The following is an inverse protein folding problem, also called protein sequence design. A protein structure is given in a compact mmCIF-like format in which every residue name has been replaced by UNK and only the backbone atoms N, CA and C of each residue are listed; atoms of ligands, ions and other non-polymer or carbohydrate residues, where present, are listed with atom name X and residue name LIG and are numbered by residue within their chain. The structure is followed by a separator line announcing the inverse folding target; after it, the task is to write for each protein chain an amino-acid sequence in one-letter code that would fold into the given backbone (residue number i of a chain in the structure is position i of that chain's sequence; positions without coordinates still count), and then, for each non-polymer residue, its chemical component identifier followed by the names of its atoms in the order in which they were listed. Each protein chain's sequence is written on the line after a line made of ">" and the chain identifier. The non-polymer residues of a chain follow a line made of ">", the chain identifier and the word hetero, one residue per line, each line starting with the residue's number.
data_IF_835092468100
#
_entry.id   IF_835092468100
#
_cell.length_a   1.000
_cell.length_b   1.000
_cell.length_c   1.000
_cell.angle_alpha   90.00
_cell.angle_beta   90.00
_cell.angle_gamma   90.00
#
_symmetry.space_group_name_H-M   'P 1'
#
loop_
_entity.id
_entity.type
_entity.pdbx_description
1 polymer ?
#
# COMPACT_ATOMS: atom_id res chain seq x y z
N UNK A 1 -16.94 0.81 63.93
CA UNK A 1 -16.89 1.24 62.71
C UNK A 1 -15.82 1.26 62.49
N UNK A 2 -15.22 -0.08 61.44
CA UNK A 2 -14.30 0.07 60.98
C UNK A 2 -13.98 0.44 59.16
N UNK A 3 -13.06 1.50 58.92
CA UNK A 3 -12.56 1.99 57.68
C UNK A 3 -12.22 0.69 56.73
N UNK A 4 -12.72 0.52 55.96
CA UNK A 4 -11.70 -0.33 54.95
C UNK A 4 -10.97 0.92 53.73
N UNK A 5 -10.13 0.18 54.12
CA UNK A 5 -9.03 0.92 53.11
C UNK A 5 -9.19 0.37 51.44
N UNK A 6 -9.91 0.94 50.12
CA UNK A 6 -9.91 0.69 48.96
C UNK A 6 -8.79 0.57 48.43
N UNK A 7 -8.06 -0.66 48.14
CA UNK A 7 -7.00 -1.32 47.38
C UNK A 7 -7.24 -0.83 46.22
N UNK A 8 -6.15 0.59 45.63
CA UNK A 8 -5.92 1.12 44.86
C UNK A 8 -5.41 -0.53 43.75
N UNK A 9 -6.26 -0.67 42.42
CA UNK A 9 -5.55 -1.57 41.42
C UNK A 9 -4.07 -1.04 41.06
N UNK A 10 -3.58 -1.74 41.38
CA UNK A 10 -2.08 -1.65 40.52
C UNK A 10 -2.16 -1.36 39.15
N UNK A 11 -1.69 -0.52 38.35
CA UNK A 11 -1.50 -0.57 37.07
C UNK A 11 -1.25 -1.01 36.47
N UNK A 12 -0.52 -2.02 35.08
CA UNK A 12 0.92 -2.29 34.92
C UNK A 12 2.10 -1.38 34.46
N UNK A 13 3.20 -1.90 35.13
CA UNK A 13 4.15 -1.30 34.82
C UNK A 13 5.03 -0.77 34.11
N UNK A 14 4.57 -1.73 32.74
CA UNK A 14 5.64 -1.12 31.58
C UNK A 14 4.42 -1.13 30.36
N UNK A 15 4.40 -0.09 30.07
CA UNK A 15 3.30 0.07 28.54
C UNK A 15 4.11 0.72 27.50
N UNK A 16 4.64 -0.33 26.63
CA UNK A 16 5.07 -0.38 25.71
C UNK A 16 4.52 -0.20 24.15
N UNK A 17 4.86 0.99 23.53
CA UNK A 17 4.33 1.45 22.43
C UNK A 17 5.16 1.39 20.88
N UNK A 18 4.51 0.57 20.23
CA UNK A 18 5.27 -0.05 19.01
C UNK A 18 4.73 0.78 17.97
N UNK A 19 4.83 1.00 16.61
CA UNK A 19 4.36 1.67 15.55
C UNK A 19 4.84 0.50 14.32
N UNK A 20 3.43 0.07 13.71
CA UNK A 20 3.88 -0.91 12.63
C UNK A 20 2.95 0.34 11.36
N UNK A 21 4.07 0.42 10.26
CA UNK A 21 3.77 0.93 8.52
C UNK A 21 3.90 -0.01 7.70
N UNK A 22 3.30 -0.27 7.13
CA UNK A 22 2.94 -1.18 6.17
C UNK A 22 3.92 -0.42 4.62
N UNK A 23 4.69 -1.24 4.28
CA UNK A 23 5.29 -0.45 3.23
C UNK A 23 4.73 -1.03 2.31
N UNK A 24 4.47 -0.13 0.89
CA UNK A 24 3.38 -0.66 -0.32
C UNK A 24 4.32 -0.01 -1.81
N UNK A 25 4.84 -1.00 -2.71
CA UNK A 25 5.55 -0.61 -3.99
C UNK A 25 4.85 -0.60 -4.62
N UNK A 26 4.18 0.11 -5.82
CA UNK A 26 3.41 0.07 -6.83
C UNK A 26 4.17 -0.18 -8.10
N UNK A 27 3.41 -0.40 -8.69
CA UNK A 27 3.75 -0.24 -10.39
C UNK A 27 2.87 -1.43 -11.52
N UNK A 28 2.72 -0.96 -12.96
CA UNK A 28 2.09 -1.36 -14.20
C UNK A 28 2.55 -2.14 -14.93
N UNK A 29 2.63 -3.27 -15.19
CA UNK A 29 2.75 -4.37 -16.77
C UNK A 29 1.67 -4.01 -17.33
N UNK A 30 2.16 -3.65 -18.73
CA UNK A 30 1.36 -3.38 -19.54
C UNK A 30 2.18 -4.57 -20.76
N UNK A 31 1.35 -5.38 -21.53
CA UNK A 31 1.47 -6.32 -22.72
C UNK A 31 0.74 -6.38 -23.74
N UNK A 32 1.11 -5.73 -24.59
CA UNK A 32 0.87 -6.11 -26.08
C UNK A 32 0.87 -7.13 -26.75
N UNK A 33 -0.18 -8.17 -26.81
CA UNK A 33 0.12 -9.18 -28.06
C UNK A 33 -0.75 -9.05 -29.54
N UNK A 34 0.12 -9.28 -30.13
CA UNK A 34 -0.05 -8.89 -31.80
C UNK A 34 -0.16 -10.47 -32.41
N UNK A 35 -0.70 -10.76 -33.30
CA UNK A 35 -1.14 -11.72 -34.38
C UNK A 35 -2.09 -12.32 -33.11
N UNK A 36 -3.55 -11.93 -32.56
CA UNK A 36 -3.85 -12.94 -31.87
C UNK A 36 -4.68 -14.03 -32.26
N UNK A 37 -5.06 -14.14 -33.71
CA UNK A 37 -4.96 -14.87 -34.55
C UNK A 37 -4.42 -16.17 -34.54
N UNK A 38 -2.86 -15.81 -34.81
CA UNK A 38 -2.23 -16.82 -34.63
C UNK A 38 -2.31 -17.30 -33.36
N UNK A 39 -1.74 -16.78 -32.30
CA UNK A 39 -2.19 -17.49 -31.14
C UNK A 39 -3.02 -18.63 -30.41
N UNK A 40 -4.30 -18.06 -31.56
CA UNK A 40 -5.11 -19.30 -31.48
C UNK A 40 -4.56 -20.83 -32.19
N UNK A 41 -4.10 -20.59 -32.37
CA UNK A 41 -3.22 -22.68 -32.71
C UNK A 41 -2.70 -22.81 -31.97
N UNK A 42 -2.25 -22.37 -30.92
CA UNK A 42 -1.97 -23.15 -29.48
C UNK A 42 -2.69 -23.78 -28.95
N UNK A 43 -2.28 -25.19 -28.52
CA UNK A 43 -3.28 -26.01 -27.63
C UNK A 43 -3.81 -25.69 -26.38
N UNK A 44 -4.82 -25.98 -25.74
CA UNK A 44 -5.45 -26.17 -24.68
C UNK A 44 -4.18 -26.07 -23.42
N UNK A 45 -4.02 -24.87 -22.29
CA UNK A 45 -3.05 -24.81 -21.51
C UNK A 45 -1.63 -24.53 -21.91
N UNK A 46 -1.71 -24.38 -23.14
CA UNK A 46 -0.23 -23.67 -24.03
C UNK A 46 -0.77 -21.95 -23.71
N UNK A 47 0.81 -21.61 -23.53
CA UNK A 47 0.95 -20.17 -23.28
C UNK A 47 2.10 -19.28 -23.59
N UNK A 48 1.72 -17.59 -23.72
CA UNK A 48 3.03 -17.02 -24.15
C UNK A 48 3.21 -16.11 -22.56
N UNK A 49 4.55 -15.77 -22.64
CA UNK A 49 4.62 -14.53 -21.56
C UNK A 49 5.22 -12.93 -21.84
N UNK A 50 4.04 -12.60 -21.27
CA UNK A 50 5.22 -10.92 -20.91
C UNK A 50 6.54 -10.84 -21.26
N UNK A 51 7.08 -9.88 -21.25
CA UNK A 51 8.46 -9.47 -20.35
C UNK A 51 8.50 -9.26 -18.76
N UNK A 52 9.85 -9.80 -18.25
CA UNK A 52 9.90 -9.75 -17.22
C UNK A 52 9.82 -8.28 -16.53
N UNK A 53 9.18 -7.88 -15.50
CA UNK A 53 9.00 -6.60 -14.55
C UNK A 53 9.60 -6.57 -13.09
N UNK A 54 11.10 -5.83 -12.67
CA UNK A 54 11.43 -6.21 -11.54
C UNK A 54 10.33 -5.15 -10.93
N UNK A 55 10.04 -5.69 -9.70
CA UNK A 55 8.68 -4.52 -8.80
C UNK A 55 8.98 -5.32 -7.29
N UNK A 56 9.20 -4.08 -6.36
CA UNK A 56 8.55 -4.39 -4.80
C UNK A 56 9.89 -5.89 -4.57
N UNK A 57 11.08 -5.79 -5.23
CA UNK A 57 12.00 -6.79 -4.66
C UNK A 57 11.71 -7.99 -5.61
N UNK A 58 10.59 -8.14 -6.23
CA UNK A 58 10.37 -9.61 -7.12
C UNK A 58 9.99 -9.64 -8.61
N UNK A 59 10.33 -10.46 -9.14
CA UNK A 59 10.02 -10.43 -10.48
C UNK A 59 8.79 -10.97 -10.98
N UNK A 60 8.01 -10.06 -12.00
CA UNK A 60 6.85 -10.64 -12.09
C UNK A 60 6.56 -10.72 -14.19
N UNK A 61 5.36 -11.43 -14.20
CA UNK A 61 5.31 -11.59 -15.81
C UNK A 61 3.63 -11.61 -15.80
N UNK A 62 3.12 -11.70 -17.06
CA UNK A 62 1.70 -11.93 -17.20
C UNK A 62 2.01 -13.40 -17.85
N UNK A 63 1.41 -14.29 -17.81
CA UNK A 63 0.96 -15.88 -18.82
C UNK A 63 -0.57 -15.20 -19.63
N UNK A 64 -0.40 -15.80 -20.55
CA UNK A 64 -1.47 -15.49 -21.75
C UNK A 64 -1.87 -16.90 -22.29
N UNK A 65 -3.04 -17.44 -21.82
CA UNK A 65 -3.67 -18.47 -22.88
C UNK A 65 -4.99 -18.25 -23.90
N UNK A 66 -4.37 -18.32 -24.84
CA UNK A 66 -5.66 -17.96 -25.97
C UNK A 66 -6.86 -19.01 -26.04
N UNK A 67 -6.54 -20.35 -25.63
CA UNK A 67 -7.60 -21.61 -25.31
C UNK A 67 -8.07 -21.61 -24.27
N UNK A 68 -7.44 -20.88 -23.48
CA UNK A 68 -8.16 -21.13 -21.79
C UNK A 68 -6.87 -21.96 -21.25
N UNK A 69 -6.86 -22.59 -20.00
CA UNK A 69 -6.39 -23.49 -19.03
C UNK A 69 -6.51 -24.97 -19.30
N UNK A 70 -5.65 -25.66 -18.79
CA UNK A 70 -6.06 -27.37 -18.82
C UNK A 70 -7.58 -27.53 -18.18
N UNK A 71 -7.98 -26.79 -17.16
CA UNK A 71 -9.41 -27.02 -16.74
C UNK A 71 -10.07 -26.99 -17.49
N UNK A 72 -11.36 -28.20 -17.26
CA UNK A 72 -12.75 -28.23 -18.30
C UNK A 72 -13.23 -26.83 -18.44
N UNK A 73 -13.21 -26.13 -17.52
CA UNK A 73 -14.54 -24.97 -17.15
C UNK A 73 -13.91 -23.95 -18.00
N UNK A 74 -12.67 -24.40 -18.29
CA UNK A 74 -11.97 -22.86 -19.49
C UNK A 74 -11.89 -22.67 -21.14
N UNK A 75 -12.91 -23.68 -21.30
CA UNK A 75 -13.41 -24.00 -22.86
C UNK A 75 -14.33 -23.05 -23.24
N UNK A 76 -13.35 -21.85 -24.67
CA UNK A 76 -14.32 -21.09 -25.31
C UNK A 76 -13.73 -19.72 -24.35
N UNK A 77 -12.93 -20.01 -23.43
CA UNK A 77 -12.02 -18.62 -23.06
C UNK A 77 -10.75 -18.32 -23.34
N UNK A 78 -10.62 -17.24 -22.81
CA UNK A 78 -8.95 -16.91 -22.74
C UNK A 78 -8.28 -16.65 -21.23
N UNK A 79 -7.17 -17.14 -20.99
CA UNK A 79 -6.70 -17.05 -20.02
C UNK A 79 -5.89 -15.94 -19.21
N UNK A 80 -5.95 -15.27 -18.32
CA UNK A 80 -4.53 -14.44 -18.15
C UNK A 80 -4.32 -14.47 -16.48
N UNK A 81 -2.77 -14.39 -16.11
CA UNK A 81 -2.74 -14.52 -15.33
C UNK A 81 -0.99 -13.93 -14.68
N UNK A 82 -1.06 -13.22 -13.34
CA UNK A 82 -0.45 -12.82 -13.02
C UNK A 82 1.05 -13.70 -12.19
N UNK A 83 1.60 -14.23 -13.23
CA UNK A 83 3.10 -14.82 -12.77
C UNK A 83 4.19 -14.69 -11.42
N UNK A 84 4.20 -15.05 -10.38
CA UNK A 84 5.92 -14.54 -9.80
C UNK A 84 6.63 -15.68 -10.08
N UNK A 85 8.19 -14.99 -10.59
CA UNK A 85 9.18 -15.95 -11.01
C UNK A 85 10.36 -15.93 -10.29
N UNK A 86 10.30 -14.90 -9.22
CA UNK A 86 10.95 -15.19 -7.93
C UNK A 86 12.00 -16.44 -7.37
N UNK A 87 12.79 -17.00 -7.30
CA UNK A 87 12.46 -18.63 -6.88
C UNK A 87 12.55 -18.58 -5.22
N UNK A 88 11.81 -19.47 -4.42
CA UNK A 88 11.74 -19.76 -2.98
C UNK A 88 11.26 -18.29 -2.31
N UNK A 89 10.36 -17.81 -2.73
CA UNK A 89 10.03 -16.40 -2.15
C UNK A 89 8.44 -16.33 -2.20
N UNK A 90 7.81 -15.97 -0.65
CA UNK A 90 6.69 -15.26 -0.67
C UNK A 90 6.03 -13.87 -0.85
N UNK A 91 5.42 -13.70 -1.70
CA UNK A 91 5.36 -12.20 -1.99
C UNK A 91 3.29 -11.73 -1.62
N UNK A 92 3.34 -11.11 -0.73
CA UNK A 92 1.82 -10.70 -0.40
C UNK A 92 1.35 -8.93 -1.39
N UNK A 93 0.48 -9.88 -1.97
CA UNK A 93 -0.01 -8.18 -3.51
C UNK A 93 -1.02 -7.99 -3.89
N UNK A 94 -1.69 -7.37 -3.67
CA UNK A 94 -2.90 -7.25 -4.36
C UNK A 94 -2.88 -6.51 -6.06
N UNK A 95 -3.75 -6.96 -7.38
CA UNK A 95 -3.37 -6.74 -8.58
C UNK A 95 -4.65 -6.51 -9.08
N UNK A 96 -4.43 -6.11 -10.23
CA UNK A 96 -5.94 -5.38 -10.89
C UNK A 96 -5.22 -5.46 -12.27
N UNK A 97 -6.27 -6.55 -13.16
CA UNK A 97 -6.06 -6.77 -14.72
C UNK A 97 -6.94 -6.23 -15.16
N UNK A 98 -6.53 -5.36 -16.60
CA UNK A 98 -7.54 -4.49 -17.07
C UNK A 98 -7.44 -4.74 -19.01
N UNK A 99 -8.43 -4.47 -19.34
CA UNK A 99 -7.90 -3.96 -20.78
C UNK A 99 -7.96 -2.93 -21.38
N UNK A 100 -7.25 -2.64 -21.97
CA UNK A 100 -7.38 -1.38 -22.63
C UNK A 100 -7.67 -0.72 -24.06
N UNK A 101 -8.33 -0.12 -24.41
CA UNK A 101 -8.86 0.09 -25.72
C UNK A 101 -8.03 1.01 -26.32
N UNK A 102 -6.71 0.75 -27.46
CA UNK A 102 -6.07 0.98 -27.89
C UNK A 102 -5.70 1.85 -28.85
N UNK A 103 -7.32 2.86 -29.15
CA UNK A 103 -7.90 3.67 -29.54
C UNK A 103 -8.46 4.80 -29.04
N UNK A 104 -8.92 4.29 -27.77
CA UNK A 104 -9.98 5.80 -26.93
C UNK A 104 -8.54 5.38 -25.32
N UNK A 105 -8.04 4.31 -25.14
CA UNK A 105 -7.32 4.58 -23.98
C UNK A 105 -7.95 4.07 -22.77
N UNK A 106 -9.57 4.32 -23.23
CA UNK A 106 -10.27 3.68 -21.84
C UNK A 106 -9.92 2.16 -21.97
N UNK A 107 -10.21 1.67 -20.70
CA UNK A 107 -9.67 0.76 -19.85
C UNK A 107 -11.04 -0.06 -19.34
N UNK A 108 -11.12 -1.36 -19.36
CA UNK A 108 -12.26 -2.53 -18.96
C UNK A 108 -11.61 -3.37 -17.80
N UNK A 109 -11.90 -3.06 -16.73
CA UNK A 109 -11.28 -3.59 -15.32
C UNK A 109 -12.36 -5.25 -15.77
N UNK A 110 -11.12 -6.63 -15.73
CA UNK A 110 -11.72 -7.47 -15.51
C UNK A 110 -11.76 -8.33 -14.25
N UNK A 111 -9.90 -8.29 -13.74
CA UNK A 111 -10.31 -8.72 -12.51
C UNK A 111 -10.01 -7.83 -11.72
N UNK A 112 -9.73 -7.32 -10.48
CA UNK A 112 -10.32 -6.65 -9.02
C UNK A 112 -10.25 -7.63 -7.69
N UNK A 113 -8.51 -7.21 -7.50
CA UNK A 113 -8.03 -8.00 -6.44
C UNK A 113 -8.79 -7.47 -5.12
N UNK A 114 -9.74 -8.17 -4.35
CA UNK A 114 -10.55 -7.70 -3.09
C UNK A 114 -9.84 -7.65 -2.04
N UNK A 115 -8.75 -8.26 -2.13
CA UNK A 115 -8.00 -8.98 -0.98
C UNK A 115 -6.42 -9.12 -1.17
N UNK A 116 -5.23 -9.06 -0.31
CA UNK A 116 -3.88 -9.19 -0.58
C UNK A 116 -3.64 -11.05 -0.95
N UNK A 117 -3.09 -10.99 -1.60
CA UNK A 117 -3.13 -12.81 -2.08
C UNK A 117 -1.75 -12.66 -1.86
N UNK A 118 -1.55 -14.18 -1.66
CA UNK A 118 0.09 -14.45 -1.55
C UNK A 118 0.59 -15.15 -2.64
N UNK A 119 1.40 -14.63 -3.19
CA UNK A 119 2.01 -15.79 -4.35
C UNK A 119 3.00 -16.31 -3.77
N UNK A 120 3.37 -17.77 -4.03
CA UNK A 120 4.42 -18.51 -3.32
C UNK A 120 4.64 -19.33 -4.79
N UNK A 121 6.31 -18.80 -4.96
CA UNK A 121 7.12 -19.82 -6.10
C UNK A 121 7.60 -20.73 -6.02
N UNK A 122 7.71 -21.42 -4.83
CA UNK A 122 7.97 -22.48 -3.98
C UNK A 122 6.72 -23.78 -4.46
N UNK A 123 5.75 -23.44 -4.04
CA UNK A 123 4.91 -23.95 -4.27
C UNK A 123 4.26 -23.48 -5.66
N UNK A 124 4.91 -24.29 -7.17
CA UNK A 124 4.30 -23.98 -8.36
C UNK A 124 2.86 -24.03 -8.66
N UNK A 125 1.72 -24.60 -8.22
CA UNK A 125 0.69 -24.96 -7.53
C UNK A 125 0.21 -24.93 -6.24
N UNK A 126 -0.50 -24.67 -5.47
CA UNK A 126 -1.75 -24.80 -4.75
C UNK A 126 -2.68 -23.72 -3.95
N UNK A 127 -1.88 -22.29 -3.48
CA UNK A 127 -2.58 -22.13 -2.24
C UNK A 127 -2.85 -20.37 -2.70
N UNK A 128 -2.43 -19.86 -3.92
CA UNK A 128 -2.27 -18.59 -4.35
C UNK A 128 -2.47 -17.81 -6.35
N UNK A 129 -1.82 -19.09 -6.57
CA UNK A 129 -2.05 -18.77 -7.79
C UNK A 129 -3.13 -19.04 -9.05
N UNK A 130 -4.23 -18.62 -8.36
CA UNK A 130 -5.34 -19.56 -8.64
C UNK A 130 -6.61 -17.86 -9.08
N UNK A 131 -6.16 -17.44 -8.82
CA UNK A 131 -7.16 -15.79 -9.15
C UNK A 131 -6.93 -15.66 -10.76
N UNK A 132 -7.72 -16.49 -11.38
CA UNK A 132 -7.09 -17.24 -12.95
C UNK A 132 -8.78 -15.90 -13.67
N UNK A 133 -8.02 -15.04 -14.34
CA UNK A 133 -9.10 -14.45 -15.49
C UNK A 133 -9.57 -15.62 -16.74
N UNK A 134 -10.67 -15.72 -16.51
CA UNK A 134 -11.82 -16.46 -17.44
C UNK A 134 -12.05 -15.48 -17.97
N UNK A 135 -11.64 -15.03 -19.42
CA UNK A 135 -12.78 -14.18 -20.55
C UNK A 135 -13.50 -14.90 -21.58
N UNK A 136 -14.89 -14.74 -21.80
CA UNK A 136 -15.45 -15.29 -22.76
C UNK A 136 -14.61 -15.36 -24.20
N UNK A 137 -13.98 -15.40 -25.47
CA UNK A 137 -13.44 -15.34 -26.07
C UNK A 137 -14.52 -14.30 -27.01
N UNK A 138 -15.38 -14.91 -27.03
CA UNK A 138 -16.74 -14.49 -28.15
C UNK A 138 -17.11 -12.90 -27.50
N UNK A 139 -16.82 -12.31 -26.13
CA UNK A 139 -17.01 -11.39 -25.70
C UNK A 139 -15.69 -10.45 -26.68
N UNK A 140 -14.67 -10.80 -25.97
CA UNK A 140 -13.39 -10.09 -26.70
C UNK A 140 -13.27 -10.12 -27.80
N UNK A 141 -14.06 -11.19 -28.71
CA UNK A 141 -13.68 -10.48 -29.94
C UNK A 141 -14.51 -9.75 -30.89
N UNK A 142 -15.64 -9.48 -29.83
CA UNK A 142 -16.79 -8.26 -30.20
C UNK A 142 -17.05 -7.49 -29.60
N UNK A 143 -15.63 -7.00 -28.87
CA UNK A 143 -15.28 -5.81 -27.86
C UNK A 143 -14.36 -4.93 -28.80
N UNK A 144 -13.97 -3.72 -28.74
CA UNK A 144 -13.30 -3.12 -28.87
C UNK A 144 -11.85 -2.80 -28.87
N UNK A 145 -11.52 -3.77 -27.78
CA UNK A 145 -10.56 -4.14 -26.99
C UNK A 145 -9.39 -5.00 -27.92
N UNK A 146 -10.06 -5.79 -29.04
CA UNK A 146 -9.47 -6.61 -30.15
C UNK A 146 -9.43 -5.86 -31.39
N UNK A 147 -7.88 -4.87 -31.14
CA UNK A 147 -7.91 -4.02 -32.60
C UNK A 147 -6.61 -4.55 -33.61
N UNK A 148 -6.93 -4.14 -34.80
CA UNK A 148 -5.76 -4.92 -35.55
C UNK A 148 -5.02 -5.92 -35.22
N UNK A 149 -5.52 -7.19 -34.61
CA UNK A 149 -4.97 -8.48 -34.46
C UNK A 149 -4.12 -8.45 -33.24
N UNK A 150 -4.63 -7.35 -32.62
CA UNK A 150 -3.70 -7.01 -31.35
C UNK A 150 -4.61 -6.59 -30.23
N UNK A 151 -4.10 -7.06 -29.05
CA UNK A 151 -4.85 -6.51 -27.92
C UNK A 151 -3.77 -6.22 -26.64
N UNK A 152 -4.00 -5.17 -26.08
CA UNK A 152 -3.33 -4.57 -24.74
C UNK A 152 -4.13 -4.73 -23.30
N UNK A 153 -2.87 -5.48 -22.30
CA UNK A 153 -3.66 -6.14 -21.63
C UNK A 153 -2.52 -5.17 -20.22
N UNK A 154 -3.21 -5.23 -19.36
CA UNK A 154 -2.52 -4.08 -18.08
C UNK A 154 -2.71 -4.53 -16.60
N UNK A 155 -1.52 -4.53 -16.02
CA UNK A 155 -1.68 -5.30 -14.49
C UNK A 155 -1.11 -4.72 -13.66
N UNK A 156 -1.74 -3.85 -13.03
CA UNK A 156 -1.43 -2.92 -11.81
C UNK A 156 -1.26 -3.86 -10.51
N UNK A 157 0.19 -3.76 -9.90
CA UNK A 157 0.46 -4.19 -9.04
C UNK A 157 0.85 -3.41 -7.97
N UNK A 158 0.41 -4.18 -6.95
CA UNK A 158 0.69 -3.47 -5.42
C UNK A 158 1.06 -4.45 -4.49
N UNK A 159 2.65 -4.19 -4.26
CA UNK A 159 3.36 -5.13 -3.45
C UNK A 159 3.61 -5.00 -2.00
N UNK A 160 2.52 -5.34 -0.78
CA UNK A 160 2.71 -5.27 0.56
C UNK A 160 4.33 -5.55 1.02
N UNK A 161 4.98 -5.21 1.07
CA UNK A 161 6.21 -5.53 2.11
C UNK A 161 5.86 -5.77 3.32
N UNK A 162 6.82 -6.77 4.31
CA UNK A 162 6.18 -7.16 5.49
C UNK A 162 6.66 -5.96 6.28
N UNK A 163 5.60 -5.41 7.39
CA UNK A 163 5.30 -3.90 8.20
C UNK A 163 6.86 -4.03 9.29
N UNK A 164 7.76 -3.44 9.35
CA UNK A 164 9.08 -3.29 9.71
C UNK A 164 8.16 -2.78 11.33
N UNK A 165 8.61 -3.34 12.25
CA UNK A 165 8.38 -3.16 13.44
C UNK A 165 9.48 -2.13 14.24
N UNK A 166 8.72 -1.28 14.37
CA UNK A 166 10.25 0.06 14.61
C UNK A 166 9.68 -0.12 15.93
N UNK A 167 10.90 -0.43 17.04
CA UNK A 167 10.52 -0.28 18.29
C UNK A 167 11.29 0.95 18.48
N UNK A 168 10.22 1.89 18.99
CA UNK A 168 10.45 2.82 19.36
C UNK A 168 11.60 2.69 21.07
N UNK A 169 12.44 3.66 20.59
CA UNK A 169 13.63 3.50 21.80
C UNK A 169 13.11 3.95 22.74
N UNK A 170 12.57 3.07 24.39
CA UNK A 170 12.51 3.65 25.27
C UNK A 170 13.28 5.48 25.31
N UNK A 171 11.89 6.34 25.14
CA UNK A 171 12.24 7.46 25.93
C UNK A 171 12.35 7.08 27.35
N UNK A 172 13.58 6.88 27.85
CA UNK A 172 13.69 6.99 29.31
C UNK A 172 12.95 8.07 29.57
N UNK A 173 11.88 7.48 30.87
CA UNK A 173 11.13 8.33 31.54
C UNK A 173 12.46 9.33 32.18
N UNK A 174 13.18 9.80 31.17
CA UNK A 174 13.78 11.42 32.13
C UNK A 174 12.32 11.57 32.30
N UNK A 175 12.23 11.47 33.89
CA UNK A 175 11.46 12.27 34.76
C UNK A 175 11.20 13.61 33.91
N UNK A 176 9.44 13.39 33.50
CA UNK A 176 8.82 13.97 33.15
C UNK A 176 9.86 16.19 32.89
N UNK A 177 10.47 16.25 31.49
CA UNK A 177 11.14 17.86 31.69
C UNK A 177 9.51 18.47 32.29
N UNK A 178 9.83 19.60 33.05
CA UNK A 178 8.85 20.08 33.88
C UNK A 178 7.90 20.48 32.35
N UNK A 179 6.15 20.16 32.65
CA UNK A 179 5.43 20.62 31.90
C UNK A 179 6.24 21.72 30.80
N UNK A 180 6.17 21.48 29.74
CA UNK A 180 6.87 22.87 29.19
C UNK A 180 6.05 24.17 29.27
N UNK A 181 6.73 25.14 30.27
CA UNK A 181 6.17 26.12 30.53
C UNK A 181 5.92 27.11 29.64
N UNK A 182 4.41 26.65 29.68
CA UNK A 182 3.47 27.97 28.24
C UNK A 182 4.32 29.10 28.18
N UNK A 183 5.25 29.43 27.28
CA UNK A 183 6.18 30.55 27.14
C UNK A 183 5.06 31.95 27.28
N UNK A 184 3.77 31.73 27.18
CA UNK A 184 2.68 32.15 27.48
C UNK A 184 2.59 33.14 28.71
N UNK A 185 2.84 31.78 30.12
CA UNK A 185 2.64 31.63 31.14
C UNK A 185 4.10 32.49 31.97
N UNK A 186 5.39 32.53 31.54
CA UNK A 186 6.55 33.03 31.88
C UNK A 186 6.81 34.52 31.21
N UNK A 187 5.99 34.57 29.90
CA UNK A 187 5.93 35.98 29.62
C UNK A 187 4.76 36.91 30.60
N UNK A 188 3.99 36.48 30.70
CA UNK A 188 2.72 36.87 31.73
C UNK A 188 3.57 37.17 33.28
N UNK A 189 4.60 36.42 33.96
CA UNK A 189 4.90 36.37 34.94
C UNK A 189 5.99 37.44 35.06
N UNK A 190 6.83 37.64 33.73
CA UNK A 190 7.62 38.75 33.29
C UNK A 190 7.37 40.03 33.35
N UNK A 191 6.04 40.34 33.22
CA UNK A 191 4.85 41.67 33.13
C UNK A 191 4.69 41.77 34.19
N UNK A 192 3.83 40.58 35.01
CA UNK A 192 3.50 40.88 36.96
C UNK A 192 4.88 41.09 37.73
N UNK A 193 5.79 40.34 37.50
CA UNK A 193 6.94 40.95 38.75
C UNK A 193 8.26 41.85 38.38
N UNK A 194 7.86 42.51 37.32
CA UNK A 194 8.13 43.36 36.53
C UNK A 194 10.25 43.51 36.75
N UNK A 195 10.75 42.23 36.88
CA UNK A 195 12.38 41.90 37.22
C UNK A 195 12.59 42.03 35.88
N UNK A 196 13.70 42.97 35.82
CA UNK A 196 14.88 43.30 34.59
C UNK A 196 14.18 44.17 33.83
N UNK A 197 13.02 44.78 34.04
CA UNK A 197 12.64 45.48 33.07
C UNK A 197 13.18 46.85 32.49
N UNK A 198 13.88 47.10 31.44
CA UNK A 198 14.64 48.08 30.84
C UNK A 198 13.79 49.29 29.89
N UNK A 199 12.88 48.96 30.13
CA UNK A 199 11.36 50.22 29.34
C UNK A 199 10.90 50.82 30.08
N UNK A 200 10.67 51.78 31.10
CA UNK A 200 9.15 52.31 31.31
C UNK A 200 8.14 53.43 30.21
N UNK A 201 6.96 53.49 30.46
CA UNK A 201 5.82 53.73 29.74
C UNK A 201 5.40 54.66 30.46
N UNK A 202 5.60 55.70 30.33
CA UNK A 202 4.34 56.77 31.12
C UNK A 202 3.24 57.12 30.20
N UNK A 203 1.52 56.54 30.63
CA UNK A 203 0.77 56.61 30.31
C UNK A 203 -0.09 57.80 30.69
N UNK A 204 -0.41 58.91 30.83
CA UNK A 204 -1.16 59.76 31.65
C UNK A 204 -0.82 59.69 32.99
N UNK A 205 0.26 59.82 33.42
CA UNK A 205 0.65 59.60 34.58
C UNK A 205 1.21 58.76 35.71
N UNK A 206 0.68 57.49 34.90
CA UNK A 206 0.91 55.89 35.23
C UNK A 206 2.01 55.57 34.34
N UNK A 207 2.95 54.94 35.21
CA UNK A 207 4.13 54.17 34.80
C UNK A 207 4.32 52.40 34.96
N UNK A 208 4.68 52.40 33.86
CA UNK A 208 4.32 50.70 33.41
C UNK A 208 5.74 50.76 33.01
N UNK A 209 6.41 49.71 33.71
CA UNK A 209 7.72 48.93 33.34
C UNK A 209 7.33 47.77 32.54
N UNK A 210 8.37 47.89 31.63
CA UNK A 210 8.31 46.66 30.30
C UNK A 210 9.85 46.65 29.95
N UNK A 211 9.76 44.98 28.83
CA UNK A 211 11.32 44.79 28.43
C UNK A 211 10.87 44.89 26.68
N UNK A 212 11.88 45.67 26.85
CA UNK A 212 12.16 46.05 24.58
C UNK A 212 12.09 44.86 24.32
N UNK A 213 12.57 43.61 24.28
CA UNK A 213 12.56 42.63 23.45
C UNK A 213 10.89 41.62 23.41
N UNK A 214 9.81 42.00 23.88
CA UNK A 214 8.67 41.83 23.76
C UNK A 214 7.99 42.92 23.30
#
# INVERSE_FOLDING_TARGET
>A
MGNIMGAAAEQPAERMKSRCVPQTVRGTLSYKITGYRQHKSLDVGCFIRSPIKKLGGYSWCLRYYPNGSQRKESEGFIGVYLELLSESTEARVMFDIRLIDPTTMSSSTIIRSKSTTVFCSILKCALGSCNSMILRRRDLERSPFLLNDSLLIECDITVIKEPQVVKIPKTSVVKSPRPLRSLRHDLVNLLETKDEADVIFDVQGQVFPAHTIV
#
